data_IF_418800391908
#
_entry.id   IF_418800391908
#
_cell.length_a   1.000
_cell.length_b   1.000
_cell.length_c   1.000
_cell.angle_alpha   90.00
_cell.angle_beta   90.00
_cell.angle_gamma   90.00
#
_symmetry.space_group_name_H-M   'P 1'
#
loop_
_entity.id
_entity.type
_entity.pdbx_description
1 polymer ?
#
# COMPACT_ATOMS: atom_id res chain seq x y z
N UNK A 1 -18.30 23.25 53.51
CA UNK A 1 -17.80 22.16 52.88
C UNK A 1 -18.27 22.32 51.69
N UNK A 2 -17.43 22.12 50.54
CA UNK A 2 -17.89 22.44 49.07
C UNK A 2 -18.16 20.74 48.36
N UNK A 3 -18.99 20.81 47.79
CA UNK A 3 -19.94 19.17 46.71
C UNK A 3 -18.34 18.72 46.47
N UNK A 4 -17.69 18.99 46.15
CA UNK A 4 -16.51 18.63 45.69
C UNK A 4 -15.45 17.91 46.93
N UNK A 5 -15.68 18.32 47.71
CA UNK A 5 -14.55 18.17 49.47
C UNK A 5 -15.03 16.13 49.77
N UNK A 6 -16.56 16.47 49.46
CA UNK A 6 -17.07 14.79 49.84
C UNK A 6 -16.65 13.37 48.91
N UNK A 7 -16.74 14.29 47.76
CA UNK A 7 -16.10 13.08 46.42
C UNK A 7 -14.87 12.60 46.42
N UNK A 8 -13.89 14.06 46.97
CA UNK A 8 -12.39 13.48 47.64
C UNK A 8 -12.14 12.28 48.70
N UNK A 9 -13.15 12.60 49.54
CA UNK A 9 -12.84 12.02 50.36
C UNK A 9 -13.38 10.23 50.65
N UNK A 10 -14.22 10.17 49.80
CA UNK A 10 -14.87 8.90 48.81
C UNK A 10 -14.07 8.37 48.62
N UNK A 11 -13.26 8.96 47.30
CA UNK A 11 -12.40 8.38 46.32
C UNK A 11 -11.13 7.85 47.14
N UNK A 12 -10.25 8.66 48.52
CA UNK A 12 -9.52 8.16 49.34
C UNK A 12 -9.97 7.17 50.32
N UNK A 13 -10.98 6.78 50.66
CA UNK A 13 -11.65 5.84 51.45
C UNK A 13 -11.52 4.48 50.55
N UNK A 14 -12.02 4.49 49.47
CA UNK A 14 -11.87 3.65 48.23
C UNK A 14 -10.47 3.17 47.97
N UNK A 15 -9.62 3.87 47.46
CA UNK A 15 -8.32 3.86 47.21
C UNK A 15 -7.97 3.05 48.25
N UNK A 16 -7.96 3.55 49.73
CA UNK A 16 -7.28 2.98 50.74
C UNK A 16 -7.90 1.39 50.80
N UNK A 17 -8.97 1.25 50.72
CA UNK A 17 -9.81 -0.25 50.86
C UNK A 17 -9.48 -0.82 49.57
N UNK A 18 -8.95 -0.77 48.48
CA UNK A 18 -8.40 -1.20 47.27
C UNK A 18 -6.95 -1.67 47.41
N UNK A 19 -6.62 -0.91 48.13
CA UNK A 19 -5.00 -1.13 48.43
C UNK A 19 -4.86 -2.17 49.48
N UNK A 20 -5.90 -2.19 50.30
CA UNK A 20 -5.91 -3.43 51.55
C UNK A 20 -6.33 -4.80 50.98
N UNK A 21 -6.88 -4.49 50.09
CA UNK A 21 -7.63 -5.50 49.07
C UNK A 21 -6.10 -5.87 48.39
N UNK A 22 -5.45 -5.63 47.70
CA UNK A 22 -4.54 -6.21 46.94
C UNK A 22 -3.83 -6.75 47.91
N UNK A 23 -3.15 -5.93 49.03
CA UNK A 23 -2.47 -5.85 49.56
C UNK A 23 -2.72 -7.73 50.56
N UNK A 24 -4.02 -7.96 50.92
CA UNK A 24 -4.38 -9.63 51.40
C UNK A 24 -4.28 -10.34 49.98
N UNK A 25 -4.45 -10.16 48.93
CA UNK A 25 -4.17 -11.02 47.70
C UNK A 25 -2.89 -11.00 47.49
N UNK A 26 -1.83 -10.05 47.73
CA UNK A 26 -0.75 -10.42 47.78
C UNK A 26 -0.15 -11.53 48.71
N UNK A 27 -0.15 -11.00 49.75
CA UNK A 27 -0.19 -12.11 51.37
C UNK A 27 -0.81 -12.99 50.92
N UNK A 28 -1.90 -13.46 50.51
CA UNK A 28 -2.13 -14.94 50.78
C UNK A 28 -1.66 -15.63 49.63
N UNK A 29 -1.28 -14.86 48.10
CA UNK A 29 -0.07 -15.67 47.00
C UNK A 29 1.26 -15.72 47.72
N UNK A 30 1.99 -15.35 48.47
CA UNK A 30 2.98 -15.18 49.10
C UNK A 30 3.30 -16.15 50.21
N UNK A 31 2.48 -16.43 50.83
CA UNK A 31 1.87 -17.76 51.86
C UNK A 31 1.74 -19.01 50.95
N UNK A 32 0.40 -18.72 49.94
CA UNK A 32 0.25 -20.35 49.09
C UNK A 32 2.16 -20.67 48.23
N UNK A 33 2.50 -19.76 47.53
CA UNK A 33 3.72 -19.74 47.31
C UNK A 33 4.74 -20.54 48.53
N UNK A 34 4.88 -20.32 49.49
CA UNK A 34 5.50 -20.28 51.00
C UNK A 34 5.30 -21.88 50.90
N UNK A 35 3.98 -22.23 51.23
CA UNK A 35 3.61 -23.42 51.25
C UNK A 35 3.98 -24.40 50.49
N UNK A 36 3.89 -23.80 48.75
CA UNK A 36 4.19 -24.85 47.78
C UNK A 36 5.85 -25.13 47.20
N UNK A 37 6.28 -24.42 48.14
CA UNK A 37 8.04 -24.12 48.45
C UNK A 37 8.43 -25.04 49.35
N UNK A 38 8.37 -24.92 50.40
CA UNK A 38 8.23 -26.05 51.75
C UNK A 38 7.69 -27.29 51.29
N UNK A 39 6.44 -27.66 50.84
CA UNK A 39 5.61 -28.91 50.02
C UNK A 39 6.94 -29.62 48.93
N UNK A 40 7.71 -28.42 48.30
CA UNK A 40 8.75 -29.14 47.40
C UNK A 40 10.11 -29.38 48.13
N UNK A 41 10.28 -28.30 48.82
CA UNK A 41 12.19 -29.15 49.69
C UNK A 41 11.88 -30.01 50.40
N UNK A 42 10.60 -30.49 51.55
CA UNK A 42 10.81 -31.46 51.80
C UNK A 42 10.04 -32.86 50.92
N UNK A 43 10.07 -32.84 49.58
CA UNK A 43 10.13 -33.95 48.46
C UNK A 43 12.06 -34.45 47.88
N UNK A 44 12.74 -33.34 48.20
CA UNK A 44 14.39 -33.23 48.22
C UNK A 44 14.87 -33.80 49.25
N UNK A 45 14.68 -32.82 50.52
CA UNK A 45 15.35 -33.33 51.38
C UNK A 45 14.49 -34.79 52.01
N UNK A 46 15.62 -36.03 51.82
CA UNK A 46 14.41 -36.77 52.04
C UNK A 46 14.98 -37.70 53.15
N UNK A 47 16.42 -36.71 54.02
CA UNK A 47 16.74 -37.09 55.64
C UNK A 47 16.38 -36.73 56.44
N UNK A 48 15.46 -35.58 56.06
CA UNK A 48 14.88 -34.85 56.88
C UNK A 48 15.76 -33.65 57.69
N UNK A 49 17.13 -33.45 57.32
CA UNK A 49 17.92 -32.97 57.59
C UNK A 49 18.12 -31.22 58.23
N UNK A 50 16.97 -30.64 56.79
CA UNK A 50 16.81 -29.47 57.08
C UNK A 50 17.41 -28.66 56.21
N UNK A 51 18.54 -29.50 54.98
CA UNK A 51 19.27 -29.18 54.06
C UNK A 51 19.06 -30.06 52.59
N UNK A 52 19.15 -29.79 51.73
CA UNK A 52 19.33 -30.45 50.31
C UNK A 52 20.28 -30.77 49.70
N UNK A 53 21.11 -32.27 50.13
CA UNK A 53 22.52 -32.09 49.58
C UNK A 53 22.63 -32.66 48.21
N UNK A 54 24.04 -32.34 47.28
CA UNK A 54 24.13 -32.94 45.99
C UNK A 54 23.38 -34.33 45.82
N UNK A 55 23.65 -35.43 46.26
CA UNK A 55 23.43 -36.28 46.11
C UNK A 55 21.68 -36.11 46.39
N UNK A 56 21.08 -36.11 47.19
CA UNK A 56 19.29 -35.32 47.55
C UNK A 56 18.94 -35.04 46.35
N UNK A 57 19.38 -33.69 45.62
CA UNK A 57 19.34 -33.05 44.49
C UNK A 57 18.95 -33.83 43.08
N UNK A 58 20.13 -34.78 43.19
CA UNK A 58 20.69 -35.67 42.12
C UNK A 58 19.13 -36.40 42.12
N UNK A 59 19.09 -37.57 43.28
CA UNK A 59 17.84 -38.28 43.10
C UNK A 59 16.44 -37.55 43.22
N UNK A 60 16.39 -36.37 43.75
CA UNK A 60 15.09 -35.79 43.69
C UNK A 60 14.75 -35.48 42.30
N UNK A 61 15.54 -34.98 41.62
CA UNK A 61 15.65 -34.63 39.90
C UNK A 61 15.15 -35.79 39.09
N UNK A 62 16.20 -36.91 39.46
CA UNK A 62 15.88 -38.24 38.77
C UNK A 62 14.74 -38.76 38.59
N UNK A 63 13.60 -38.56 40.02
CA UNK A 63 12.63 -39.18 40.42
C UNK A 63 11.11 -38.77 40.01
N UNK A 64 11.61 -37.00 39.83
CA UNK A 64 10.42 -35.87 39.48
C UNK A 64 10.28 -35.76 37.82
N UNK A 65 11.69 -36.13 37.07
CA UNK A 65 11.82 -35.85 35.77
C UNK A 65 11.33 -36.79 34.95
N UNK A 66 11.88 -38.34 35.76
CA UNK A 66 11.99 -39.76 35.52
C UNK A 66 12.93 -39.87 34.23
N UNK A 67 13.86 -39.22 34.08
CA UNK A 67 15.06 -39.48 33.67
C UNK A 67 16.01 -40.30 33.96
N UNK A 68 16.62 -41.59 33.52
CA UNK A 68 17.81 -42.14 34.06
C UNK A 68 19.21 -41.82 33.45
N UNK A 69 18.98 -40.26 32.72
CA UNK A 69 20.32 -39.64 32.77
C UNK A 69 20.41 -38.26 32.56
N UNK A 70 20.58 -37.87 33.81
CA UNK A 70 20.57 -36.72 33.89
C UNK A 70 22.29 -36.50 33.54
N UNK A 71 22.21 -35.33 33.18
CA UNK A 71 24.00 -34.90 32.53
C UNK A 71 24.71 -34.74 33.96
N UNK A 72 25.40 -34.94 34.48
CA UNK A 72 26.38 -35.10 35.74
C UNK A 72 26.91 -33.32 35.83
N UNK A 73 27.31 -32.48 34.76
CA UNK A 73 27.80 -31.13 34.51
C UNK A 73 26.91 -30.18 34.75
N UNK A 74 25.45 -30.60 34.08
CA UNK A 74 24.47 -29.98 34.51
C UNK A 74 23.38 -29.69 35.43
N UNK A 75 23.78 -30.87 36.69
CA UNK A 75 23.17 -31.12 37.73
C UNK A 75 24.56 -30.58 38.63
N UNK A 76 25.66 -30.14 38.48
CA UNK A 76 26.62 -30.02 38.72
C UNK A 76 26.41 -28.17 39.41
N UNK A 77 26.39 -27.90 37.54
CA UNK A 77 26.08 -26.36 37.44
C UNK A 77 25.01 -25.68 38.45
N UNK A 78 23.70 -26.63 38.41
CA UNK A 78 22.66 -26.36 39.23
C UNK A 78 22.87 -26.40 40.45
N UNK A 79 23.38 -27.15 40.79
CA UNK A 79 23.99 -26.95 41.88
C UNK A 79 24.79 -25.92 42.28
N UNK A 80 25.84 -25.27 41.77
CA UNK A 80 26.61 -24.41 42.08
C UNK A 80 26.08 -23.23 42.06
N UNK A 81 25.20 -23.11 41.08
CA UNK A 81 24.15 -21.93 40.96
C UNK A 81 22.91 -21.61 42.15
N UNK A 82 22.85 -22.57 43.31
CA UNK A 82 21.92 -23.09 44.17
C UNK A 82 22.72 -22.76 45.51
N UNK A 83 23.72 -23.06 45.52
CA UNK A 83 24.57 -23.16 46.78
C UNK A 83 25.50 -21.76 46.86
N UNK A 84 25.17 -20.86 47.33
CA UNK A 84 25.48 -19.05 46.90
C UNK A 84 26.94 -19.09 48.28
N UNK A 85 26.60 -19.83 49.36
CA UNK A 85 28.06 -19.63 50.44
C UNK A 85 28.29 -20.63 50.15
N UNK A 86 28.94 -21.52 49.72
CA UNK A 86 29.70 -22.63 49.11
C UNK A 86 29.76 -23.38 49.98
N UNK A 87 28.91 -23.83 50.74
CA UNK A 87 28.61 -24.90 51.87
C UNK A 87 28.59 -26.40 51.59
N UNK A 88 28.51 -26.87 50.03
CA UNK A 88 28.19 -28.19 49.31
C UNK A 88 26.68 -28.93 49.59
N UNK A 89 25.71 -27.79 50.62
CA UNK A 89 24.70 -28.01 51.02
C UNK A 89 23.25 -26.59 50.39
N UNK A 90 22.27 -27.32 50.12
CA UNK A 90 20.93 -26.40 49.93
C UNK A 90 20.53 -26.00 50.93
N UNK A 91 20.74 -25.06 51.45
CA UNK A 91 19.51 -24.28 52.86
C UNK A 91 17.68 -24.52 52.16
N UNK A 92 16.87 -24.43 53.31
CA UNK A 92 15.95 -23.65 53.16
C UNK A 92 15.38 -22.17 52.20
N UNK A 93 16.45 -21.10 52.76
CA UNK A 93 16.58 -19.73 52.34
C UNK A 93 16.85 -19.93 51.03
N UNK A 94 18.21 -20.93 50.29
CA UNK A 94 18.64 -20.51 49.46
C UNK A 94 17.94 -21.58 48.17
N UNK A 95 17.39 -22.38 48.74
CA UNK A 95 15.84 -23.26 47.84
C UNK A 95 14.85 -22.44 47.28
N UNK A 96 14.40 -21.60 48.43
CA UNK A 96 13.47 -20.20 48.17
C UNK A 96 13.59 -19.06 46.93
N UNK A 97 15.13 -18.74 47.54
CA UNK A 97 15.32 -17.92 46.53
C UNK A 97 15.85 -18.14 44.97
N UNK A 98 15.73 -19.61 44.97
CA UNK A 98 16.15 -19.89 43.66
C UNK A 98 14.75 -20.84 43.41
N UNK A 99 13.92 -20.93 43.36
CA UNK A 99 12.84 -21.22 43.36
C UNK A 99 11.85 -20.08 42.69
N UNK A 100 12.24 -18.67 43.32
CA UNK A 100 11.83 -17.93 43.11
C UNK A 100 12.43 -17.02 41.86
N UNK A 101 14.01 -17.11 41.58
CA UNK A 101 14.50 -16.85 40.60
C UNK A 101 14.47 -17.45 39.27
N UNK A 102 14.38 -18.67 39.35
CA UNK A 102 13.37 -19.26 38.39
C UNK A 102 12.38 -19.68 38.23
N UNK A 103 11.15 -19.25 38.79
CA UNK A 103 9.96 -18.54 38.48
C UNK A 103 10.23 -17.64 37.92
N UNK A 104 10.78 -16.78 38.18
CA UNK A 104 10.62 -15.03 37.63
C UNK A 104 10.78 -15.25 36.34
N UNK A 105 12.36 -16.02 35.58
CA UNK A 105 12.87 -16.22 34.41
C UNK A 105 11.44 -17.18 33.85
N UNK A 106 10.83 -18.26 34.09
CA UNK A 106 9.99 -18.79 33.61
C UNK A 106 8.77 -17.83 33.25
N UNK A 107 8.62 -16.62 33.82
CA UNK A 107 7.40 -16.05 33.65
C UNK A 107 7.91 -14.92 32.99
N UNK A 108 9.17 -14.42 32.54
CA UNK A 108 10.05 -13.82 31.81
C UNK A 108 9.65 -13.94 30.37
N UNK A 109 10.03 -15.10 29.91
CA UNK A 109 9.97 -16.05 28.79
C UNK A 109 9.03 -16.43 28.22
N UNK A 110 7.66 -17.29 28.85
CA UNK A 110 6.40 -17.02 28.86
C UNK A 110 5.56 -15.24 28.26
N UNK A 111 6.64 -14.66 28.98
CA UNK A 111 5.62 -13.28 28.08
C UNK A 111 6.17 -12.63 27.54
N UNK A 112 7.81 -12.97 27.48
CA UNK A 112 8.25 -12.37 25.88
C UNK A 112 7.31 -12.78 24.39
N UNK A 113 7.84 -14.21 24.90
CA UNK A 113 6.66 -15.37 23.24
C UNK A 113 5.34 -15.07 23.46
N UNK A 114 4.54 -14.45 24.63
CA UNK A 114 3.24 -14.08 24.27
C UNK A 114 2.96 -12.89 23.96
N UNK A 115 4.31 -11.67 24.19
CA UNK A 115 4.07 -10.52 23.98
C UNK A 115 4.42 -10.71 22.46
N UNK A 116 5.28 -11.49 21.77
CA UNK A 116 6.08 -11.50 19.96
C UNK A 116 4.77 -11.90 19.71
N UNK A 117 4.09 -13.11 19.95
CA UNK A 117 2.85 -13.40 19.32
C UNK A 117 1.69 -12.59 19.27
N UNK A 118 1.42 -11.65 20.04
CA UNK A 118 0.62 -10.88 20.27
C UNK A 118 0.76 -9.39 19.01
N UNK A 119 2.11 -9.53 18.73
CA UNK A 119 2.85 -8.26 18.17
C UNK A 119 2.56 -8.35 16.69
N UNK A 120 2.85 -9.92 16.29
CA UNK A 120 2.86 -10.89 14.97
C UNK A 120 1.61 -10.92 14.80
N UNK A 121 0.13 -11.17 15.73
CA UNK A 121 -0.95 -11.35 15.36
C UNK A 121 -1.76 -10.12 15.33
N UNK A 122 -1.52 -8.95 15.29
CA UNK A 122 -1.13 -7.08 15.61
C UNK A 122 -0.64 -6.91 14.04
N UNK A 123 0.23 -7.29 13.92
CA UNK A 123 1.01 -6.96 12.51
C UNK A 123 -0.03 -7.54 11.00
N UNK A 124 0.01 -8.89 11.50
CA UNK A 124 -1.23 -9.90 10.61
C UNK A 124 -2.56 -9.65 10.16
N UNK A 125 -2.73 -8.55 11.18
CA UNK A 125 -4.23 -8.28 11.42
C UNK A 125 -4.34 -7.11 10.41
N UNK A 126 -3.41 -6.24 10.89
CA UNK A 126 -3.20 -4.88 10.18
C UNK A 126 -2.61 -5.00 8.85
N UNK A 127 -1.94 -6.03 8.35
CA UNK A 127 -1.60 -6.41 6.85
C UNK A 127 -2.40 -6.93 6.58
N UNK A 128 -3.53 -7.16 7.14
CA UNK A 128 -4.70 -7.63 6.33
C UNK A 128 -5.57 -7.22 6.14
N UNK A 129 -5.60 -6.22 6.78
CA UNK A 129 -6.76 -4.79 6.55
C UNK A 129 -6.28 -3.79 5.49
N UNK A 130 -4.70 -3.79 5.42
CA UNK A 130 -4.19 -2.96 4.87
C UNK A 130 -4.77 -3.84 2.97
N UNK A 131 -4.36 -4.87 3.00
CA UNK A 131 -4.55 -5.36 2.03
C UNK A 131 -6.06 -5.58 1.33
N UNK A 132 -7.01 -5.73 2.32
CA UNK A 132 -8.47 -5.82 1.97
C UNK A 132 -9.02 -4.24 1.93
N UNK A 133 -8.71 -3.49 2.39
CA UNK A 133 -8.88 -1.75 2.25
C UNK A 133 -7.96 -1.72 0.41
N UNK A 134 -7.09 -2.11 0.20
CA UNK A 134 -6.09 -1.85 -0.82
C UNK A 134 -7.12 -2.23 -2.03
N UNK A 135 -7.32 -4.06 -1.63
CA UNK A 135 -8.20 -4.67 -2.81
C UNK A 135 -9.81 -3.77 -2.94
N UNK A 136 -10.39 -3.38 -2.04
CA UNK A 136 -11.54 -2.58 -2.17
C UNK A 136 -11.50 -1.27 -2.54
N UNK A 137 -10.72 -0.42 -2.63
CA UNK A 137 -9.95 0.78 -3.18
C UNK A 137 -9.48 0.48 -4.65
N UNK A 138 -8.92 -0.61 -5.29
CA UNK A 138 -8.77 -1.06 -6.84
C UNK A 138 -9.78 -1.35 -7.29
N UNK A 139 -11.40 -2.26 -6.60
CA UNK A 139 -12.44 -1.86 -7.24
C UNK A 139 -13.20 -0.95 -7.40
N UNK A 140 -13.21 -0.11 -6.58
CA UNK A 140 -13.53 1.48 -7.11
C UNK A 140 -12.85 2.38 -8.19
N UNK A 141 -11.71 1.99 -8.41
CA UNK A 141 -10.74 2.57 -9.46
C UNK A 141 -11.60 1.78 -10.96
N UNK A 142 -12.05 0.50 -10.91
CA UNK A 142 -12.43 -0.24 -11.87
C UNK A 142 -10.86 -0.47 -12.49
N UNK A 143 -9.82 -1.08 -11.72
CA UNK A 143 -8.63 -0.98 -12.31
C UNK A 143 -8.21 -3.13 -12.49
N UNK A 144 -9.56 -3.40 -12.84
CA UNK A 144 -9.41 -5.20 -13.12
C UNK A 144 -9.53 -5.41 -14.82
N UNK A 145 -8.83 -6.21 -15.28
CA UNK A 145 -8.89 -6.61 -16.58
C UNK A 145 -9.70 -5.78 -17.36
N UNK A 146 -9.32 -5.80 -18.68
CA UNK A 146 -10.32 -4.98 -19.46
C UNK A 146 -11.31 -6.42 -19.97
N UNK A 147 -12.49 -6.32 -20.19
CA UNK A 147 -13.53 -7.35 -21.16
C UNK A 147 -13.20 -7.15 -22.31
N UNK A 148 -13.65 -7.96 -23.46
CA UNK A 148 -13.98 -7.80 -24.46
C UNK A 148 -14.68 -6.38 -25.00
N UNK A 149 -15.58 -6.17 -24.47
CA UNK A 149 -16.24 -5.06 -24.32
C UNK A 149 -15.72 -3.49 -23.88
N UNK A 150 -15.04 -3.75 -23.24
CA UNK A 150 -14.45 -2.40 -22.36
C UNK A 150 -13.22 -2.16 -23.89
N UNK A 151 -12.22 -3.33 -24.43
CA UNK A 151 -11.46 -3.50 -25.24
C UNK A 151 -11.59 -2.94 -26.45
N UNK A 152 -13.34 -2.78 -27.12
CA UNK A 152 -13.84 -2.44 -27.76
C UNK A 152 -13.64 -0.94 -27.79
N UNK A 153 -14.73 -0.44 -26.87
CA UNK A 153 -15.02 0.94 -26.27
C UNK A 153 -14.01 1.57 -26.16
N UNK A 154 -12.95 1.42 -25.74
CA UNK A 154 -11.48 2.28 -25.38
C UNK A 154 -11.08 2.86 -26.96
N UNK A 155 -11.35 1.54 -27.78
CA UNK A 155 -10.89 2.27 -29.30
C UNK A 155 -11.53 3.77 -29.29
N UNK A 156 -13.37 3.56 -29.09
CA UNK A 156 -13.70 4.84 -29.62
C UNK A 156 -13.67 6.29 -29.43
N UNK A 157 -12.39 6.84 -28.09
CA UNK A 157 -12.23 7.90 -28.30
C UNK A 157 -11.22 8.47 -29.24
N UNK A 158 -10.43 7.21 -30.36
CA UNK A 158 -9.95 7.96 -30.88
C UNK A 158 -10.45 8.60 -32.46
N UNK A 159 -12.07 8.45 -32.81
CA UNK A 159 -12.57 9.11 -33.47
C UNK A 159 -12.81 10.64 -33.11
N UNK A 160 -11.94 10.90 -32.25
CA UNK A 160 -12.25 12.39 -32.15
C UNK A 160 -10.47 13.58 -32.86
N UNK A 161 -9.27 13.23 -32.49
CA UNK A 161 -8.35 13.43 -33.25
C UNK A 161 -8.20 12.53 -34.79
N UNK A 162 -8.90 11.57 -34.94
CA UNK A 162 -9.32 11.09 -36.48
C UNK A 162 -9.73 12.25 -36.98
N UNK A 163 -11.27 12.30 -36.69
CA UNK A 163 -11.55 14.00 -37.25
C UNK A 163 -11.13 15.04 -37.52
N UNK A 164 -10.24 15.75 -36.37
CA UNK A 164 -9.87 16.97 -36.59
C UNK A 164 -8.18 16.49 -37.17
N UNK A 165 -8.20 15.65 -37.24
CA UNK A 165 -6.62 15.17 -38.28
C UNK A 165 -7.57 15.02 -39.77
N UNK A 166 -8.35 14.85 -40.13
CA UNK A 166 -9.35 14.56 -41.80
C UNK A 166 -8.54 15.97 -42.51
N UNK A 167 -8.05 17.01 -41.74
CA UNK A 167 -7.68 18.25 -42.49
C UNK A 167 -6.64 18.17 -43.16
N UNK A 168 -5.73 17.29 -42.40
CA UNK A 168 -4.21 16.84 -43.17
C UNK A 168 -4.06 15.46 -44.40
N UNK A 169 -5.27 15.20 -44.02
CA UNK A 169 -5.51 14.04 -45.51
C UNK A 169 -6.33 14.60 -46.97
N UNK A 170 -6.51 15.92 -47.21
CA UNK A 170 -7.28 16.17 -47.82
C UNK A 170 -7.20 16.26 -49.38
N UNK A 171 -5.91 15.85 -49.30
CA UNK A 171 -5.03 15.71 -50.43
C UNK A 171 -5.09 14.76 -51.02
N UNK A 172 -4.76 13.44 -50.03
CA UNK A 172 -4.65 12.19 -50.13
C UNK A 172 -5.84 11.82 -50.36
N UNK A 173 -6.87 11.92 -49.86
CA UNK A 173 -8.17 11.71 -49.69
C UNK A 173 -9.51 12.10 -51.36
N UNK A 174 -8.98 12.96 -51.77
CA UNK A 174 -9.65 13.82 -53.20
C UNK A 174 -9.32 12.59 -54.63
N UNK A 175 -10.27 11.69 -54.78
CA UNK A 175 -10.38 11.05 -56.25
C UNK A 175 -11.11 9.38 -55.70
N UNK A 176 -10.67 8.93 -54.27
CA UNK A 176 -11.10 7.98 -54.49
C UNK A 176 -12.86 7.22 -53.85
N UNK A 177 -13.90 6.51 -54.53
CA UNK A 177 -14.83 6.26 -53.76
C UNK A 177 -14.93 5.10 -52.77
N UNK A 178 -14.41 5.44 -51.71
CA UNK A 178 -14.46 4.29 -51.19
C UNK A 178 -15.35 4.84 -49.31
N UNK A 179 -16.03 3.59 -49.63
CA UNK A 179 -17.43 3.58 -48.54
C UNK A 179 -17.15 3.73 -47.09
N UNK A 180 -15.90 3.43 -46.71
CA UNK A 180 -15.22 3.99 -45.45
C UNK A 180 -14.37 5.31 -44.86
N UNK A 181 -13.92 6.12 -46.16
CA UNK A 181 -13.93 7.32 -46.36
C UNK A 181 -15.48 8.83 -46.37
N UNK A 182 -16.04 7.72 -46.90
CA UNK A 182 -17.31 8.37 -47.09
C UNK A 182 -17.87 8.51 -45.88
N UNK A 183 -18.03 7.50 -44.83
CA UNK A 183 -18.51 7.63 -43.68
C UNK A 183 -17.97 8.21 -42.64
N UNK A 184 -16.31 8.11 -42.59
CA UNK A 184 -15.45 9.27 -41.97
C UNK A 184 -16.18 10.60 -42.50
N UNK A 185 -16.32 11.43 -43.91
CA UNK A 185 -16.25 12.29 -44.49
C UNK A 185 -17.71 12.63 -43.89
N UNK A 186 -19.20 12.05 -43.93
CA UNK A 186 -19.85 12.13 -42.96
C UNK A 186 -20.14 12.11 -41.60
N UNK A 187 -19.52 11.55 -40.43
CA UNK A 187 -19.39 11.89 -39.13
C UNK A 187 -18.40 13.37 -38.99
N UNK A 188 -17.30 13.49 -40.07
CA UNK A 188 -16.70 14.69 -40.14
C UNK A 188 -17.43 15.91 -40.61
N UNK A 189 -18.63 15.64 -41.29
CA UNK A 189 -20.01 16.88 -41.77
C UNK A 189 -20.40 17.12 -40.35
N UNK A 190 -20.71 16.19 -39.88
CA UNK A 190 -22.02 16.32 -38.87
C UNK A 190 -21.42 16.84 -37.68
N UNK A 191 -19.73 16.41 -37.31
CA UNK A 191 -19.04 17.22 -36.48
C UNK A 191 -18.68 18.97 -36.77
N UNK A 192 -18.61 18.95 -37.84
CA UNK A 192 -18.55 20.29 -38.51
C UNK A 192 -19.19 21.32 -38.27
N UNK A 193 -20.63 20.59 -38.81
CA UNK A 193 -21.97 21.38 -38.64
C UNK A 193 -22.72 21.93 -36.70
N UNK A 194 -22.08 20.99 -35.93
CA UNK A 194 -21.93 21.67 -34.79
C UNK A 194 -21.03 22.93 -33.79
N UNK A 195 -21.56 23.97 -33.70
CA UNK A 195 -20.98 24.98 -33.39
C UNK A 195 -19.87 24.61 -32.24
N UNK A 196 -19.14 24.92 -32.03
CA UNK A 196 -17.46 24.66 -30.90
C UNK A 196 -17.58 22.94 -30.60
N UNK A 197 -18.10 22.31 -32.10
CA UNK A 197 -17.83 20.68 -31.59
C UNK A 197 -16.61 20.05 -30.30
N UNK A 198 -15.38 20.84 -31.44
CA UNK A 198 -13.73 20.79 -31.09
C UNK A 198 -14.05 20.53 -28.82
N UNK A 199 -14.71 21.77 -28.70
CA UNK A 199 -14.78 22.44 -27.53
C UNK A 199 -16.20 21.25 -26.51
N UNK A 200 -17.00 21.23 -26.88
CA UNK A 200 -17.72 19.54 -26.76
C UNK A 200 -17.05 18.51 -26.40
N UNK A 201 -16.66 17.98 -27.69
CA UNK A 201 -16.13 16.78 -27.34
C UNK A 201 -14.56 16.61 -26.30
N UNK A 202 -13.73 17.67 -26.85
CA UNK A 202 -13.16 17.78 -25.43
C UNK A 202 -13.47 17.60 -24.34
N UNK A 203 -14.43 18.32 -23.97
CA UNK A 203 -14.74 18.08 -22.49
C UNK A 203 -15.42 17.27 -22.45
N UNK A 204 -16.11 16.09 -22.84
CA UNK A 204 -16.90 14.89 -22.77
C UNK A 204 -16.31 14.41 -22.89
N UNK A 205 -14.86 14.70 -23.73
CA UNK A 205 -14.14 13.11 -23.45
C UNK A 205 -12.94 13.10 -22.05
N UNK A 206 -12.80 14.51 -21.60
CA UNK A 206 -12.23 14.76 -20.06
C UNK A 206 -12.97 14.67 -19.00
N UNK A 207 -14.27 14.65 -19.33
CA UNK A 207 -15.30 14.51 -18.36
C UNK A 207 -15.57 12.51 -17.80
N UNK A 208 -15.44 12.52 -19.06
CA UNK A 208 -15.40 10.46 -19.07
C UNK A 208 -13.94 10.35 -18.83
N UNK A 209 -12.50 10.89 -18.72
CA UNK A 209 -11.78 10.54 -18.50
C UNK A 209 -11.25 10.24 -16.94
N UNK A 210 -12.21 10.77 -16.56
CA UNK A 210 -12.05 11.00 -15.12
C UNK A 210 -12.81 10.25 -14.54
N UNK A 211 -14.22 9.66 -14.63
CA UNK A 211 -14.85 8.61 -14.32
C UNK A 211 -14.13 7.26 -13.64
N UNK A 212 -14.39 7.25 -12.34
CA UNK A 212 -13.70 6.08 -11.96
C UNK A 212 -14.34 4.68 -12.19
N UNK A 213 -15.47 4.63 -12.55
CA UNK A 213 -16.34 3.61 -13.09
C UNK A 213 -15.86 2.80 -14.16
N UNK A 214 -15.54 3.63 -15.41
CA UNK A 214 -14.93 3.35 -16.43
C UNK A 214 -13.28 2.28 -16.25
N UNK A 215 -13.34 1.31 -16.74
CA UNK A 215 -12.39 0.58 -16.92
C UNK A 215 -10.82 1.25 -17.23
N UNK A 216 -10.17 1.20 -16.66
CA UNK A 216 -8.50 1.69 -16.80
C UNK A 216 -8.35 1.91 -18.35
N UNK A 217 -8.35 0.97 -18.79
CA UNK A 217 -8.25 0.80 -20.29
C UNK A 217 -8.56 2.04 -21.09
N UNK A 218 -10.41 2.21 -20.99
CA UNK A 218 -11.08 3.14 -21.63
C UNK A 218 -10.80 4.81 -21.14
N UNK A 219 -10.40 4.37 -19.84
CA UNK A 219 -9.70 5.97 -19.45
C UNK A 219 -8.76 6.63 -19.72
N UNK A 220 -7.67 5.78 -20.33
CA UNK A 220 -6.13 5.72 -20.71
C UNK A 220 -7.04 6.23 -21.98
N UNK A 221 -7.32 5.67 -22.73
CA UNK A 221 -7.19 5.88 -24.07
C UNK A 221 -8.60 7.08 -24.30
N UNK A 222 -8.91 7.72 -23.86
CA UNK A 222 -9.59 8.87 -23.51
C UNK A 222 -9.04 10.31 -22.99
N UNK A 223 -8.27 9.55 -22.44
CA UNK A 223 -6.33 11.03 -21.89
C UNK A 223 -6.05 11.17 -22.94
N UNK A 224 -5.23 9.61 -23.66
CA UNK A 224 -4.57 9.85 -24.91
C UNK A 224 -5.08 10.37 -26.27
N UNK A 225 -6.44 10.09 -26.41
CA UNK A 225 -6.98 10.55 -27.40
C UNK A 225 -7.13 12.34 -27.22
N UNK A 226 -6.84 13.07 -25.98
CA UNK A 226 -7.31 14.35 -25.97
C UNK A 226 -5.63 14.93 -25.94
N UNK A 227 -4.97 14.02 -25.99
CA UNK A 227 -3.32 14.39 -25.72
C UNK A 227 -2.40 14.14 -27.34
N UNK A 228 -2.98 13.11 -28.33
CA UNK A 228 -2.71 13.48 -29.74
C UNK A 228 -3.80 14.40 -30.29
N UNK A 229 -4.94 14.78 -30.15
CA UNK A 229 -5.59 15.78 -30.98
C UNK A 229 -4.87 17.09 -30.32
N UNK A 230 -4.86 17.45 -29.11
CA UNK A 230 -3.56 18.12 -28.92
C UNK A 230 -2.23 18.73 -29.28
N UNK A 231 -1.20 17.42 -29.68
CA UNK A 231 -0.14 17.06 -30.68
C UNK A 231 -0.65 17.44 -32.20
N UNK A 232 -2.12 17.30 -32.64
CA UNK A 232 -2.18 18.02 -34.05
C UNK A 232 -2.19 19.65 -33.87
N UNK A 233 -2.71 20.11 -32.67
CA UNK A 233 -2.46 21.33 -33.20
C UNK A 233 -1.18 22.12 -33.85
N UNK A 234 0.30 21.31 -33.56
CA UNK A 234 1.58 21.97 -33.86
C UNK A 234 1.65 21.93 -35.16
N UNK A 235 1.63 20.98 -35.61
CA UNK A 235 2.02 20.35 -37.35
C UNK A 235 0.48 21.85 -38.19
N UNK A 236 -0.68 22.27 -37.17
CA UNK A 236 -1.38 23.24 -37.77
C UNK A 236 -1.15 24.29 -37.75
N UNK A 237 -0.77 24.96 -36.55
CA UNK A 237 0.40 26.15 -36.22
C UNK A 237 1.06 26.02 -37.31
N UNK A 238 2.55 25.22 -37.41
CA UNK A 238 3.35 25.54 -38.10
C UNK A 238 3.47 25.57 -39.51
N UNK A 239 1.64 24.78 -40.13
CA UNK A 239 1.30 24.95 -41.48
C UNK A 239 0.87 26.20 -42.17
N UNK A 240 0.12 27.13 -41.04
CA UNK A 240 -0.30 28.18 -40.46
C UNK A 240 0.45 29.11 -40.75
N UNK A 241 1.94 29.61 -40.03
CA UNK A 241 2.94 30.24 -40.03
C UNK A 241 2.90 30.22 -41.55
N UNK A 242 3.64 28.76 -42.29
CA UNK A 242 3.89 28.87 -43.39
C UNK A 242 3.33 29.07 -44.52
N UNK A 243 2.25 28.80 -44.53
CA UNK A 243 1.06 28.86 -45.69
C UNK A 243 0.68 30.60 -45.79
N UNK A 244 0.63 31.52 -44.40
CA UNK A 244 0.47 33.00 -44.24
C UNK A 244 1.34 33.51 -44.10
N UNK A 245 2.00 33.16 -42.75
CA UNK A 245 3.36 34.05 -42.14
C UNK A 245 4.14 34.30 -42.69
N UNK A 246 5.22 33.40 -43.71
CA UNK A 246 6.08 33.95 -44.46
C UNK A 246 5.93 34.23 -45.69
N UNK A 247 4.87 34.27 -46.64
CA UNK A 247 4.61 35.15 -47.71
C UNK A 247 4.01 36.62 -47.20
N UNK A 248 3.89 36.93 -46.15
CA UNK A 248 3.76 38.12 -45.34
C UNK A 248 5.02 38.81 -45.16
N UNK A 249 6.28 37.83 -44.93
CA UNK A 249 7.68 38.61 -45.06
C UNK A 249 8.02 38.77 -45.94
N UNK A 250 7.64 37.73 -47.37
CA UNK A 250 8.17 38.16 -48.94
C UNK A 250 8.97 36.47 -48.96
N UNK A 251 8.77 35.66 -48.66
CA UNK A 251 9.50 34.25 -48.52
C UNK A 251 8.36 33.23 -48.98
N UNK A 252 8.73 33.28 -50.06
CA UNK A 252 7.53 32.12 -51.01
C UNK A 252 7.67 30.63 -50.96
N UNK A 253 6.83 29.86 -50.22
CA UNK A 253 6.97 28.28 -49.91
C UNK A 253 6.29 27.98 -51.12
N UNK A 254 6.85 27.05 -51.37
CA UNK A 254 5.98 25.86 -52.82
C UNK A 254 5.66 25.12 -52.37
N UNK A 255 3.96 25.10 -52.72
CA UNK A 255 2.71 24.55 -52.93
C UNK A 255 3.01 23.27 -52.34
N UNK A 256 4.02 22.07 -52.87
CA UNK A 256 4.27 20.83 -52.76
C UNK A 256 4.88 20.62 -51.24
N UNK A 257 5.55 21.16 -50.54
CA UNK A 257 5.89 21.14 -49.70
C UNK A 257 5.08 21.32 -48.58
N UNK A 258 3.71 22.56 -48.27
CA UNK A 258 2.86 22.31 -47.52
C UNK A 258 2.40 20.54 -47.71
N UNK A 259 1.78 19.95 -49.05
CA UNK A 259 1.31 18.96 -49.47
C UNK A 259 1.53 18.05 -48.43
N UNK A 260 3.33 17.95 -48.89
CA UNK A 260 3.86 16.96 -48.37
C UNK A 260 4.12 16.41 -46.66
N UNK A 261 3.69 17.97 -46.24
CA UNK A 261 3.84 18.17 -44.60
C UNK A 261 2.39 17.89 -44.32
N UNK A 262 1.20 17.94 -44.95
CA UNK A 262 -0.26 17.76 -44.59
C UNK A 262 -0.04 15.92 -44.63
N UNK A 263 0.21 14.99 -45.73
CA UNK A 263 0.49 14.10 -46.16
C UNK A 263 1.04 13.42 -44.67
N UNK A 264 2.07 13.73 -44.59
CA UNK A 264 2.85 12.90 -43.49
C UNK A 264 2.49 13.32 -42.14
N UNK A 265 1.93 14.43 -41.67
CA UNK A 265 1.01 14.47 -40.66
C UNK A 265 -0.16 13.23 -40.51
N UNK A 266 -0.88 13.12 -41.57
CA UNK A 266 -2.23 12.13 -41.72
C UNK A 266 -1.81 10.63 -41.66
N UNK A 267 -0.29 10.50 -42.14
CA UNK A 267 -0.08 8.89 -42.20
C UNK A 267 1.04 8.97 -40.77
N UNK A 268 1.37 9.79 -40.35
CA UNK A 268 1.97 9.63 -38.93
C UNK A 268 0.26 8.93 -37.43
N UNK A 269 -0.44 10.19 -37.90
CA UNK A 269 -1.36 9.99 -36.89
C UNK A 269 -2.25 8.66 -37.45
N UNK A 270 -2.26 7.96 -38.18
CA UNK A 270 -3.03 7.21 -39.08
C UNK A 270 -2.38 5.70 -38.54
N UNK A 271 -1.11 5.75 -38.03
CA UNK A 271 -0.39 4.68 -37.90
C UNK A 271 -0.22 4.78 -36.10
N UNK A 272 -0.27 6.08 -35.75
CA UNK A 272 -0.85 5.99 -34.24
C UNK A 272 -1.99 6.01 -33.69
N UNK A 273 -2.59 5.51 -34.36
CA UNK A 273 -4.19 5.33 -34.02
C UNK A 273 -4.16 3.48 -34.40
N UNK A 274 -3.37 2.89 -35.56
CA UNK A 274 -3.45 1.76 -35.74
C UNK A 274 -2.84 0.88 -34.60
N UNK A 275 -1.90 1.78 -34.43
CA UNK A 275 -0.94 1.03 -32.66
C UNK A 275 -1.59 1.31 -31.42
N UNK A 276 -2.78 2.17 -31.85
CA UNK A 276 -3.42 2.36 -30.23
C UNK A 276 -4.75 1.45 -30.15
N UNK A 277 -5.31 1.42 -31.41
CA UNK A 277 -6.11 0.37 -31.55
C UNK A 277 -5.63 -1.49 -31.45
N UNK A 278 -4.54 -1.48 -31.88
CA UNK A 278 -3.98 -3.02 -31.71
C UNK A 278 -3.35 -2.98 -30.07
N UNK A 279 -2.96 -2.28 -29.51
CA UNK A 279 -2.65 -2.04 -27.96
C UNK A 279 -4.11 -2.80 -27.14
N UNK A 280 -4.67 -1.49 -27.43
CA UNK A 280 -5.98 -1.73 -26.35
C UNK A 280 -6.88 -3.16 -26.74
N UNK A 281 -7.19 -3.29 -27.99
CA UNK A 281 -7.89 -5.06 -28.72
C UNK A 281 -6.77 -5.90 -28.19
N UNK A 282 -5.84 -5.97 -27.95
CA UNK A 282 -4.59 -6.86 -27.04
C UNK A 282 -4.80 -6.73 -25.63
N UNK A 283 -5.84 -5.82 -25.18
CA UNK A 283 -5.77 -5.57 -23.59
C UNK A 283 -4.96 -5.05 -22.60
N UNK A 284 -3.88 -4.30 -23.71
CA UNK A 284 -2.49 -3.14 -23.18
C UNK A 284 -2.66 -1.86 -23.35
N UNK A 285 -2.22 -1.27 -22.19
CA UNK A 285 -2.54 0.45 -22.32
C UNK A 285 -1.55 0.72 -23.31
N UNK A 286 -1.81 1.94 -24.40
CA UNK A 286 -0.74 2.03 -25.84
C UNK A 286 0.06 3.05 -25.01
N UNK A 287 0.95 2.96 -24.34
CA UNK A 287 2.35 3.21 -23.19
C UNK A 287 2.96 4.10 -24.73
N UNK A 288 3.36 3.41 -25.43
CA UNK A 288 4.73 3.69 -26.48
C UNK A 288 4.77 4.70 -27.07
N UNK A 289 3.86 5.89 -27.01
CA UNK A 289 3.89 7.41 -27.73
C UNK A 289 4.64 8.27 -27.11
N UNK A 290 5.93 8.80 -27.63
CA UNK A 290 6.63 9.59 -26.98
C UNK A 290 5.71 10.92 -26.13
N UNK A 291 5.98 11.48 -25.57
CA UNK A 291 5.88 12.71 -24.65
C UNK A 291 4.59 12.23 -24.22
N UNK A 292 3.46 12.18 -25.32
CA UNK A 292 2.12 11.48 -25.20
C UNK A 292 1.35 10.87 -24.08
N UNK A 293 1.94 9.59 -24.53
CA UNK A 293 2.00 8.24 -22.92
C UNK A 293 2.08 8.76 -21.93
N UNK A 294 3.52 9.67 -21.29
CA UNK A 294 3.70 10.09 -20.74
C UNK A 294 2.66 10.83 -19.75
N UNK A 295 2.37 11.73 -20.21
CA UNK A 295 1.84 13.55 -19.78
C UNK A 295 0.30 12.52 -19.81
N UNK A 296 -0.22 11.43 -20.29
CA UNK A 296 -1.24 10.47 -19.70
C UNK A 296 -1.31 9.51 -18.98
N UNK A 297 0.11 9.01 -18.42
CA UNK A 297 0.31 8.33 -16.90
C UNK A 297 0.24 9.52 -15.81
N UNK A 298 0.64 10.62 -16.04
CA UNK A 298 0.74 11.47 -15.18
C UNK A 298 -0.49 12.31 -14.64
N UNK A 299 -1.09 11.87 -15.91
CA UNK A 299 -2.88 12.62 -15.21
C UNK A 299 -4.26 11.51 -15.16
N UNK A 300 -3.64 9.97 -15.23
CA UNK A 300 -4.41 9.27 -14.69
C UNK A 300 -5.04 9.13 -13.14
N UNK A 301 -6.05 8.98 -12.44
CA UNK A 301 -5.99 8.71 -11.00
C UNK A 301 -5.32 7.77 -10.69
N UNK A 302 -4.87 8.04 -9.92
CA UNK A 302 -4.27 6.96 -9.06
C UNK A 302 -4.42 6.78 -8.07
N UNK A 303 -4.39 5.79 -7.04
CA UNK A 303 -5.45 5.47 -5.47
C UNK A 303 -4.87 6.95 -4.47
N UNK A 304 -3.54 7.09 -4.70
CA UNK A 304 -3.11 8.36 -3.71
C UNK A 304 -3.70 9.39 -4.19
N UNK A 305 -4.62 9.28 -5.09
CA UNK A 305 -5.60 10.85 -5.39
C UNK A 305 -6.64 10.95 -4.61
N UNK A 306 -7.27 9.96 -3.84
CA UNK A 306 -8.01 9.41 -2.97
C UNK A 306 -7.25 9.35 -1.20
N UNK A 307 -8.88 9.71 -0.83
CA UNK A 307 -8.86 9.69 0.72
C UNK A 307 -9.40 7.92 1.25
N UNK A 308 -8.98 7.91 2.67
CA UNK A 308 -9.56 6.77 3.02
C UNK A 308 -11.30 6.82 2.79
N UNK A 309 -12.29 7.34 2.37
CA UNK A 309 -13.27 8.12 2.44
C UNK A 309 -14.09 7.62 1.24
N UNK A 310 -13.03 7.54 -0.16
CA UNK A 310 -12.95 7.59 -1.84
C UNK A 310 -13.28 9.14 -2.21
N UNK A 311 -13.05 10.14 -1.11
CA UNK A 311 -12.97 11.40 -2.03
C UNK A 311 -11.59 11.97 -2.09
N UNK A 312 -11.88 12.52 -3.52
CA UNK A 312 -10.82 12.87 -4.36
C UNK A 312 -9.74 14.38 -3.33
N UNK A 313 -8.48 14.04 -3.16
CA UNK A 313 -8.05 14.97 -2.41
C UNK A 313 -6.91 15.51 -3.37
N UNK A 314 -6.54 15.13 -4.66
CA UNK A 314 -5.84 15.50 -5.34
C UNK A 314 -4.13 14.73 -5.36
N UNK A 315 -3.05 14.90 -6.18
CA UNK A 315 -1.81 14.62 -6.17
C UNK A 315 -1.11 15.18 -4.79
N UNK A 316 -0.93 14.26 -4.09
CA UNK A 316 0.08 15.59 -3.08
C UNK A 316 1.53 16.08 -3.47
N UNK A 317 2.35 17.40 -3.75
CA UNK A 317 3.46 16.71 -4.42
C UNK A 317 4.51 16.49 -3.47
N UNK A 318 4.75 14.91 -3.52
CA UNK A 318 5.91 14.81 -2.70
C UNK A 318 6.96 16.12 -2.06
N UNK A 319 6.99 16.73 -1.36
CA UNK A 319 7.79 17.20 -0.15
C UNK A 319 9.16 17.22 -0.81
N UNK A 320 9.51 18.35 -1.38
CA UNK A 320 11.00 18.15 -1.63
C UNK A 320 11.54 17.78 -0.02
N UNK A 321 12.54 16.76 0.16
CA UNK A 321 13.58 16.42 1.00
C UNK A 321 13.93 18.19 1.07
N UNK A 322 13.90 18.96 2.64
CA UNK A 322 15.41 19.61 2.48
C UNK A 322 16.22 18.58 3.20
N UNK A 323 16.92 18.12 2.30
CA UNK A 323 18.39 17.56 2.41
C UNK A 323 18.78 18.61 3.95
N UNK A 324 18.66 17.80 4.98
CA UNK A 324 20.07 17.59 6.45
C UNK A 324 20.91 19.13 5.82
N UNK A 325 20.57 20.27 6.43
CA UNK A 325 21.79 20.96 6.51
C UNK A 325 22.20 20.91 8.54
N UNK A 326 22.72 20.44 8.65
CA UNK A 326 22.94 20.09 9.81
C UNK A 326 24.46 19.34 10.01
N UNK A 327 25.22 19.71 9.66
CA UNK A 327 26.87 19.33 10.32
C UNK A 327 27.80 19.89 8.88
N UNK A 328 28.31 20.82 9.33
CA UNK A 328 29.85 21.26 8.85
C UNK A 328 30.09 22.22 9.99
#
# INVERSE_FOLDING_TARGET
MSPGDEDVEALLAKAEELRKEAASIEAARAAEKAQQVQAVFAKFDTNDDGVVSYEELVDGLKKQFKADSLDEAAVKRLFSDLDKDGNDVIDASEFKLSIREMGTRIESYIREEKDNQRQAAMEAKEAREAAEKAEARLAFLNEQPPTTADKVYSILPYLFPLLDGLQYGRFLLQGEDNPVINSVALLYVIYRNIPFSGFIAFFAINFLSNNPKLNRLIRWNLSQAIWVDIALIVPGLLGGIGKAGLPALGVQVPPVLGEVLDDSVFFCLIAVLLYCAGSSLAGREPGGIPFVSRQVKERMPTIEMFNDEGRFVGRQREGKEEGDKDEK
#
